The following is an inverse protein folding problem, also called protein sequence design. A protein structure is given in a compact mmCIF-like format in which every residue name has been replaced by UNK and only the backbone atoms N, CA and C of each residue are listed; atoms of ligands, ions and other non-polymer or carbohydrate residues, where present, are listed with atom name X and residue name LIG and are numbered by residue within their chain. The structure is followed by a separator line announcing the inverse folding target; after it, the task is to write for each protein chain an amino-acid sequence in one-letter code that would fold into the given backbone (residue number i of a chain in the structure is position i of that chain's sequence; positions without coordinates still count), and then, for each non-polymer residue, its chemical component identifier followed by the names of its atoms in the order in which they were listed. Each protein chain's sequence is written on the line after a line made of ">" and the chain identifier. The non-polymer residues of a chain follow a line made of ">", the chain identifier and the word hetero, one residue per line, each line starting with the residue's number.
data_IF_321141822092
#
_entry.id   IF_321141822092
#
_cell.length_a   1.000
_cell.length_b   1.000
_cell.length_c   1.000
_cell.angle_alpha   90.00
_cell.angle_beta   90.00
_cell.angle_gamma   90.00
#
_symmetry.space_group_name_H-M   'P 1'
#
loop_
_entity.id
_entity.type
_entity.pdbx_description
1 polymer ?
#
# COMPACT_ATOMS: atom_id res chain seq x y z
N UNK A 1 7.61 13.39 -22.22
CA UNK A 1 6.79 14.11 -21.35
C UNK A 1 7.36 12.79 -20.35
N UNK A 2 7.73 12.49 -18.99
CA UNK A 2 8.03 11.48 -18.01
C UNK A 2 7.22 11.22 -17.64
N UNK A 3 5.95 10.63 -17.39
CA UNK A 3 4.87 10.50 -16.52
C UNK A 3 5.46 10.39 -15.14
N UNK A 4 5.35 11.15 -13.99
CA UNK A 4 6.24 10.94 -12.46
C UNK A 4 5.47 9.67 -12.05
N UNK A 5 6.40 8.59 -11.81
CA UNK A 5 6.06 7.14 -11.85
C UNK A 5 5.30 7.13 -10.49
N UNK A 6 3.86 7.58 -10.69
CA UNK A 6 3.34 6.75 -8.72
C UNK A 6 3.80 5.30 -8.82
N UNK A 7 3.89 5.75 -7.41
CA UNK A 7 5.08 4.86 -6.55
C UNK A 7 3.84 3.64 -6.52
N UNK A 8 2.70 3.44 -6.59
CA UNK A 8 1.18 2.44 -6.75
C UNK A 8 1.41 2.36 -8.60
N UNK A 9 0.66 1.38 -9.02
CA UNK A 9 0.11 1.00 -10.50
C UNK A 9 -1.28 0.17 -10.61
N UNK A 10 -2.21 0.43 -10.84
CA UNK A 10 -3.83 -0.37 -10.58
C UNK A 10 -3.04 -1.88 -11.14
N UNK A 11 -3.65 -2.71 -10.34
CA UNK A 11 -3.12 -4.27 -10.37
C UNK A 11 -2.30 -4.89 -9.43
N UNK A 12 -1.32 -3.74 -8.40
CA UNK A 12 -0.26 -3.82 -7.47
C UNK A 12 -0.86 -4.71 -6.64
N UNK A 13 -0.12 -5.71 -5.65
CA UNK A 13 -0.46 -6.13 -4.86
C UNK A 13 0.37 -5.52 -3.39
N UNK A 14 -0.39 -4.79 -2.77
CA UNK A 14 0.21 -4.27 -1.36
C UNK A 14 -0.38 -4.44 0.21
N UNK A 15 0.75 -4.74 1.09
CA UNK A 15 0.51 -5.13 2.32
C UNK A 15 0.07 -3.96 3.60
N UNK A 16 -1.26 -3.81 3.78
CA UNK A 16 -1.42 -2.84 4.90
C UNK A 16 -1.32 -3.23 6.32
N UNK A 17 0.16 -1.93 6.25
CA UNK A 17 0.46 -2.33 7.74
C UNK A 17 0.03 -1.34 8.76
N UNK A 18 0.23 -1.41 10.57
CA UNK A 18 -0.39 -0.45 11.26
C UNK A 18 0.94 0.83 11.63
N UNK A 19 0.54 1.53 12.83
CA UNK A 19 1.46 2.46 13.07
C UNK A 19 2.89 1.72 13.90
N UNK A 20 2.53 0.73 13.97
CA UNK A 20 3.50 -0.41 14.65
C UNK A 20 4.75 -1.08 13.55
N UNK A 21 4.50 -0.61 11.99
CA UNK A 21 5.10 -1.16 10.93
C UNK A 21 4.64 -2.69 10.99
N UNK A 22 3.51 -3.28 11.76
CA UNK A 22 2.81 -4.86 11.40
C UNK A 22 1.93 -5.00 10.28
N UNK A 23 1.78 -6.08 10.29
CA UNK A 23 1.31 -6.49 8.63
C UNK A 23 -0.49 -6.75 10.10
N UNK A 24 -0.67 -5.73 8.55
CA UNK A 24 -2.22 -6.15 9.35
C UNK A 24 -3.24 -7.12 8.15
N UNK A 25 -2.74 -6.92 7.11
CA UNK A 25 -3.36 -7.58 5.84
C UNK A 25 -2.86 -7.23 4.24
N UNK A 26 -3.63 -7.87 3.50
CA UNK A 26 -3.07 -7.35 1.88
C UNK A 26 -4.91 -6.95 1.66
N UNK A 27 -4.52 -6.25 0.11
CA UNK A 27 -5.43 -6.14 -1.05
C UNK A 27 -4.55 -5.75 -2.17
N UNK A 28 -5.38 -5.27 -3.21
CA UNK A 28 -4.63 -4.55 -4.62
C UNK A 28 -5.03 -3.66 -4.86
N UNK A 29 -4.34 -2.68 -5.44
CA UNK A 29 -4.56 -1.47 -6.15
C UNK A 29 -5.77 -1.83 -6.89
N UNK A 30 -6.97 -0.98 -7.15
CA UNK A 30 -7.64 -0.82 -7.89
C UNK A 30 -8.09 0.15 -8.98
N UNK A 31 -7.31 1.53 -8.26
CA UNK A 31 -7.19 2.34 -9.15
C UNK A 31 -6.19 3.43 -8.07
N UNK A 32 -5.27 4.30 -9.57
CA UNK A 32 -4.76 5.15 -9.28
C UNK A 32 -5.52 6.76 -9.01
N UNK A 33 -5.31 7.62 -9.14
CA UNK A 33 -6.02 8.91 -9.40
C UNK A 33 -4.72 10.14 -9.35
N UNK A 34 -5.51 11.53 -9.44
CA UNK A 34 -4.09 12.23 -9.23
C UNK A 34 -3.59 12.54 -8.04
N UNK A 35 -4.06 12.23 -6.76
CA UNK A 35 -3.81 12.79 -5.58
C UNK A 35 -3.48 11.01 -4.59
N UNK A 36 -4.65 10.03 -5.02
CA UNK A 36 -4.95 8.81 -4.30
C UNK A 36 -5.20 7.84 -5.18
N UNK A 37 -4.21 6.70 -3.82
CA UNK A 37 -5.34 5.10 -4.75
C UNK A 37 -6.19 4.90 -3.94
N UNK A 38 -6.76 4.00 -4.34
CA UNK A 38 -8.11 2.84 -4.12
C UNK A 38 -7.80 1.99 -4.02
N UNK A 39 -7.78 0.87 -2.79
CA UNK A 39 -7.80 -0.58 -3.02
C UNK A 39 -8.88 -1.26 -3.36
N UNK A 40 -9.08 -2.66 -4.05
CA UNK A 40 -10.32 -3.43 -4.13
C UNK A 40 -11.07 -3.46 -2.78
N UNK A 41 -10.94 -3.22 -1.99
CA UNK A 41 -11.52 -3.13 -0.70
C UNK A 41 -12.34 -1.95 -0.54
N UNK A 42 -11.94 -0.48 -1.49
CA UNK A 42 -12.62 0.34 -1.20
C UNK A 42 -11.91 1.17 -0.52
N UNK A 43 -10.85 1.09 0.34
CA UNK A 43 -10.46 1.65 1.04
C UNK A 43 -9.50 3.02 -0.07
N UNK A 44 -9.36 3.79 0.31
CA UNK A 44 -8.52 4.95 -0.02
C UNK A 44 -7.57 5.79 0.51
N UNK A 45 -6.52 5.92 0.00
CA UNK A 45 -4.84 5.83 0.44
C UNK A 45 -4.36 7.69 -0.24
N UNK A 46 -3.35 7.48 0.61
CA UNK A 46 -2.68 8.70 -0.33
C UNK A 46 -1.21 8.26 -1.41
N UNK A 47 -0.86 8.66 -1.97
CA UNK A 47 0.29 8.50 -3.07
C UNK A 47 1.41 8.14 -2.54
N UNK A 48 1.67 8.28 -1.34
CA UNK A 48 2.93 7.91 -0.47
C UNK A 48 2.09 6.91 0.73
N UNK A 49 1.17 6.32 0.22
CA UNK A 49 0.63 5.23 1.09
C UNK A 49 -0.16 5.42 2.44
N UNK A 50 -0.55 6.81 2.72
CA UNK A 50 -0.96 6.96 4.07
C UNK A 50 -2.79 6.76 3.84
N UNK A 51 -2.84 6.59 5.08
CA UNK A 51 -4.68 6.66 4.62
C UNK A 51 -5.28 7.68 4.75
N UNK A 52 -5.70 7.99 3.88
CA UNK A 52 -6.45 8.61 3.17
C UNK A 52 -8.23 8.75 3.64
N UNK A 53 -8.31 9.76 4.84
CA UNK A 53 -10.62 10.08 4.91
C UNK A 53 -10.00 11.86 5.55
N UNK A 54 -11.51 11.99 5.06
CA UNK A 54 -12.33 13.14 5.38
C UNK A 54 -11.57 14.06 4.58
N UNK A 55 -10.48 13.77 3.67
CA UNK A 55 -9.65 14.90 2.55
C UNK A 55 -8.49 15.34 3.57
N UNK A 56 -7.86 14.07 3.96
CA UNK A 56 -7.01 14.18 5.24
C UNK A 56 -5.90 13.25 4.66
N UNK A 57 -4.83 13.28 4.81
CA UNK A 57 -3.13 12.16 5.03
C UNK A 57 -3.38 12.08 6.26
N UNK A 58 -3.32 10.65 6.83
CA UNK A 58 -2.83 10.36 7.66
C UNK A 58 -1.69 9.42 7.59
N UNK A 59 -0.82 9.12 8.55
CA UNK A 59 0.34 8.60 8.19
C UNK A 59 0.15 7.09 8.97
N UNK A 60 -1.05 6.65 8.95
CA UNK A 60 -1.40 5.23 9.62
C UNK A 60 -2.69 5.19 9.84
N UNK A 61 -3.64 3.51 9.46
CA UNK A 61 -2.68 2.50 8.90
C UNK A 61 -1.95 3.04 7.55
N UNK A 62 -0.81 2.53 7.14
CA UNK A 62 -0.46 2.71 5.57
C UNK A 62 -0.23 1.55 4.39
N UNK A 63 -0.11 1.58 3.42
CA UNK A 63 -0.14 0.54 2.55
C UNK A 63 1.96 0.61 1.79
N UNK A 64 2.30 -0.58 1.66
CA UNK A 64 3.27 -0.40 1.03
C UNK A 64 3.61 -1.49 -0.27
N UNK A 65 4.18 -1.36 -0.89
CA UNK A 65 4.53 -2.37 -2.06
C UNK A 65 5.10 -3.71 -1.56
N UNK A 66 4.73 -5.15 -1.68
CA UNK A 66 5.15 -6.37 -0.51
C UNK A 66 6.90 -6.71 -0.86
N UNK A 67 7.47 -5.63 -1.48
CA UNK A 67 9.17 -5.96 -1.83
C UNK A 67 9.59 -4.67 -0.81
N UNK A 68 8.89 -3.51 -0.61
CA UNK A 68 8.95 -2.41 0.50
C UNK A 68 8.69 -2.97 2.22
N UNK A 69 7.49 -3.56 2.38
CA UNK A 69 7.55 -4.75 3.01
C UNK A 69 8.19 -5.89 3.94
N UNK A 70 9.69 -5.80 2.92
CA UNK A 70 10.60 -6.50 3.56
C UNK A 70 11.47 -6.36 4.78
N UNK A 71 10.94 -6.86 5.81
CA UNK A 71 11.08 -6.61 7.17
C UNK A 71 10.80 -7.53 8.13
N UNK A 72 9.08 -7.68 7.64
CA UNK A 72 8.58 -9.03 8.47
C UNK A 72 7.44 -9.80 7.65
N UNK A 73 8.23 -11.18 7.64
CA UNK A 73 7.84 -12.20 6.90
C UNK A 73 7.60 -13.03 7.99
N UNK A 74 5.80 -13.04 7.52
CA UNK A 74 5.07 -14.66 7.82
C UNK A 74 5.66 -15.58 7.26
N UNK A 75 5.95 -16.62 7.98
CA UNK A 75 6.58 -17.93 6.73
C UNK A 75 6.19 -19.58 7.30
N UNK A 76 4.81 -19.82 6.24
CA UNK A 76 4.05 -21.02 5.86
C UNK A 76 2.67 -20.21 4.69
N UNK A 77 2.93 -19.17 4.53
CA UNK A 77 3.14 -17.97 4.15
C UNK A 77 4.50 -17.52 3.46
N UNK A 78 5.27 -18.87 2.79
CA UNK A 78 6.62 -18.71 2.86
C UNK A 78 6.99 -17.23 1.68
N UNK A 79 7.97 -16.48 2.37
CA UNK A 79 8.50 -15.51 1.67
C UNK A 79 9.70 -16.08 1.13
N UNK A 80 10.19 -16.07 -0.49
CA UNK A 80 11.35 -16.48 -0.51
C UNK A 80 12.64 -15.07 -0.73
N UNK A 81 13.52 -15.26 0.10
CA UNK A 81 14.78 -14.21 -0.55
C UNK A 81 15.07 -15.04 -1.68
N UNK A 82 15.49 -14.17 -2.72
CA UNK A 82 16.89 -14.30 -3.55
C UNK A 82 17.76 -13.05 -3.60
#
# INVERSE_FOLDING_TARGET
>A
MTTPKTRFNPGDPVVILDSQHRYCGQTTVDAVRARTVTTANGQVWALDGGWWSGGRNWNFPFIVLPAEGRGQHVIGEKWTHV
#
